data_IF_598644349945
#
_entry.id   IF_598644349945
#
_cell.length_a   1.000
_cell.length_b   1.000
_cell.length_c   1.000
_cell.angle_alpha   90.00
_cell.angle_beta   90.00
_cell.angle_gamma   90.00
#
_symmetry.space_group_name_H-M   'P 1'
#
loop_
_entity.id
_entity.type
_entity.pdbx_description
1 polymer ?
#
# COMPACT_ATOMS: atom_id res chain seq x y z
N UNK A 1 -12.20 -22.34 1.74
CA UNK A 1 -10.36 -22.25 1.44
C UNK A 1 -9.80 -22.05 2.26
N UNK A 2 -8.36 -23.40 2.28
CA UNK A 2 -7.29 -23.45 3.29
C UNK A 2 -6.30 -22.05 3.43
N UNK A 3 -6.60 -21.84 4.84
CA UNK A 3 -5.57 -20.78 4.82
C UNK A 3 -4.59 -21.38 5.11
N UNK A 4 -3.98 -22.42 4.82
CA UNK A 4 -2.70 -23.11 5.33
C UNK A 4 -1.75 -22.78 4.56
N UNK A 5 -1.97 -22.12 3.49
CA UNK A 5 -0.45 -21.62 2.00
C UNK A 5 0.07 -20.18 3.04
N UNK A 6 -1.04 -19.65 3.99
CA UNK A 6 -0.15 -18.36 4.28
C UNK A 6 0.03 -18.44 6.16
N UNK A 7 0.18 -19.88 6.78
CA UNK A 7 0.44 -19.91 7.74
C UNK A 7 2.10 -19.65 7.93
N UNK A 8 2.48 -19.66 8.87
CA UNK A 8 3.92 -19.44 9.02
C UNK A 8 4.91 -20.73 8.83
N UNK A 9 5.76 -20.46 7.59
CA UNK A 9 6.31 -21.97 6.86
C UNK A 9 5.34 -22.82 5.60
N UNK A 10 4.73 -21.74 5.40
CA UNK A 10 4.06 -22.29 4.23
C UNK A 10 4.29 -21.81 2.97
N UNK A 11 4.35 -21.68 2.02
CA UNK A 11 4.81 -21.55 0.37
C UNK A 11 4.99 -19.83 0.71
N UNK A 12 3.72 -19.45 1.42
CA UNK A 12 3.52 -17.90 0.36
C UNK A 12 3.44 -17.46 2.11
N UNK A 13 3.94 -17.70 2.92
CA UNK A 13 4.25 -17.25 4.42
C UNK A 13 4.83 -16.26 4.50
N UNK A 14 4.70 -15.33 5.00
CA UNK A 14 5.30 -14.30 5.53
C UNK A 14 6.19 -14.28 6.34
N UNK A 15 7.87 -13.99 6.01
CA UNK A 15 9.06 -14.10 6.05
C UNK A 15 9.04 -13.63 7.54
N UNK A 16 9.62 -14.78 8.69
CA UNK A 16 9.97 -14.40 10.06
C UNK A 16 10.55 -12.49 10.13
N UNK A 17 10.81 -12.30 11.39
CA UNK A 17 10.99 -10.92 11.57
C UNK A 17 11.35 -11.19 13.24
N UNK A 18 12.69 -10.32 13.30
CA UNK A 18 13.21 -9.88 14.82
C UNK A 18 12.33 -8.15 14.56
N UNK A 19 11.51 -8.09 16.05
CA UNK A 19 11.00 -6.40 16.04
C UNK A 19 10.91 -6.00 17.24
N UNK A 20 10.97 -4.74 17.28
CA UNK A 20 11.16 -3.93 18.82
C UNK A 20 9.79 -2.36 18.52
N UNK A 21 9.22 -2.16 19.50
CA UNK A 21 8.89 -0.84 19.62
C UNK A 21 10.10 0.44 20.27
N UNK A 22 9.95 1.76 19.01
CA UNK A 22 10.84 2.55 19.72
C UNK A 22 9.71 3.50 19.73
N UNK A 23 9.91 4.29 21.14
CA UNK A 23 9.23 5.22 21.30
C UNK A 23 10.38 6.44 21.33
N UNK A 24 10.31 7.72 20.72
CA UNK A 24 11.29 8.34 20.00
C UNK A 24 11.02 10.04 21.28
N UNK A 25 9.88 10.11 21.71
CA UNK A 25 9.22 11.61 22.24
C UNK A 25 8.44 10.96 22.86
N UNK A 26 7.46 12.05 23.90
CA UNK A 26 6.56 11.41 24.92
C UNK A 26 4.75 11.65 23.67
N UNK A 27 5.56 12.43 22.90
CA UNK A 27 4.39 12.70 22.28
C UNK A 27 4.21 12.48 21.00
N UNK A 28 4.88 11.18 20.69
CA UNK A 28 4.87 10.59 19.00
C UNK A 28 4.35 9.42 19.30
N UNK A 29 3.80 8.98 18.50
CA UNK A 29 3.41 7.54 18.43
C UNK A 29 4.84 6.51 18.20
N UNK A 30 4.82 4.95 18.91
CA UNK A 30 5.60 4.22 18.53
C UNK A 30 6.17 3.49 17.45
N UNK A 31 7.49 3.91 17.04
CA UNK A 31 7.83 3.19 15.73
C UNK A 31 7.97 1.73 16.05
N UNK A 32 7.59 0.82 14.98
CA UNK A 32 8.05 -0.19 15.13
C UNK A 32 9.28 -0.43 14.09
N UNK A 33 10.08 -1.23 14.67
CA UNK A 33 11.77 -1.36 14.18
C UNK A 33 11.74 -3.09 13.46
N UNK A 34 11.51 -3.36 12.23
CA UNK A 34 11.69 -4.82 11.91
C UNK A 34 12.96 -5.03 11.34
N UNK A 35 13.65 -6.14 11.57
CA UNK A 35 14.98 -6.77 10.76
C UNK A 35 14.81 -8.07 10.90
N UNK A 36 15.39 -8.46 10.01
CA UNK A 36 15.55 -10.01 9.39
C UNK A 36 16.29 -10.98 10.07
N UNK A 37 15.79 -12.05 11.00
CA UNK A 37 17.03 -12.36 11.55
C UNK A 37 18.07 -13.36 10.89
N UNK A 38 18.13 -13.33 10.26
CA UNK A 38 19.22 -13.73 8.62
C UNK A 38 20.39 -12.62 8.89
N UNK A 39 20.31 -11.53 9.19
CA UNK A 39 20.81 -10.36 9.28
C UNK A 39 22.18 -10.05 10.55
N UNK A 40 21.37 -11.07 11.99
CA UNK A 40 21.81 -10.96 12.93
C UNK A 40 21.29 -10.07 14.50
N UNK A 41 21.40 -10.58 14.94
CA UNK A 41 20.61 -9.57 16.59
C UNK A 41 20.84 -8.31 16.84
N UNK A 42 22.42 -7.63 16.15
CA UNK A 42 22.97 -6.52 16.55
C UNK A 42 22.22 -5.76 15.29
N UNK A 43 21.60 -6.17 14.25
CA UNK A 43 20.93 -5.57 13.19
C UNK A 43 19.97 -4.38 13.99
N UNK A 44 19.03 -5.50 14.93
CA UNK A 44 17.72 -4.80 15.23
C UNK A 44 18.03 -3.23 15.93
N UNK A 45 19.40 -3.36 17.15
CA UNK A 45 20.01 -2.33 17.54
C UNK A 45 20.31 -1.09 16.91
N UNK A 46 21.24 -1.70 15.77
CA UNK A 46 21.17 -0.85 14.53
C UNK A 46 20.67 0.15 14.20
N UNK A 47 19.53 -0.81 13.54
CA UNK A 47 18.47 -0.11 13.04
C UNK A 47 17.05 0.68 13.63
N UNK A 48 16.99 0.37 15.10
CA UNK A 48 16.45 1.30 16.23
C UNK A 48 17.59 2.49 16.55
N UNK A 49 18.50 2.13 16.29
CA UNK A 49 19.39 3.48 16.82
C UNK A 49 19.22 4.42 15.70
N UNK A 50 19.25 3.92 14.23
CA UNK A 50 19.31 5.23 13.39
C UNK A 50 18.22 5.91 13.10
N UNK A 51 16.81 5.23 13.23
CA UNK A 51 15.15 5.21 13.19
C UNK A 51 15.54 6.46 14.79
N UNK A 52 16.13 6.16 15.61
CA UNK A 52 15.61 7.53 16.71
C UNK A 52 16.56 8.74 16.12
N UNK A 53 17.73 8.03 15.59
CA UNK A 53 18.70 9.93 15.29
C UNK A 53 18.04 10.47 14.15
N UNK A 54 17.63 9.49 13.50
CA UNK A 54 16.73 10.09 12.29
C UNK A 54 15.17 11.12 12.02
N UNK A 55 14.77 10.73 13.47
CA UNK A 55 13.68 11.18 13.88
C UNK A 55 14.48 11.92 14.48
N UNK A 56 15.12 12.32 15.22
CA UNK A 56 15.47 13.79 16.32
C UNK A 56 16.38 14.73 14.96
N UNK A 57 16.67 14.39 14.12
CA UNK A 57 17.11 15.30 12.94
C UNK A 57 16.00 16.86 12.83
N UNK A 58 15.26 16.78 12.82
CA UNK A 58 14.36 18.18 12.86
C UNK A 58 14.10 18.42 14.14
N UNK A 59 13.71 19.56 15.10
CA UNK A 59 12.99 19.34 16.41
C UNK A 59 11.45 19.53 16.17
N UNK A 60 11.02 18.77 17.00
CA UNK A 60 9.08 18.32 17.26
C UNK A 60 9.04 17.44 16.34
N UNK A 61 9.82 16.60 15.35
CA UNK A 61 9.64 15.74 14.20
C UNK A 61 9.88 13.94 15.29
N UNK A 62 9.16 13.38 14.80
CA UNK A 62 8.85 12.03 15.51
C UNK A 62 9.28 10.54 14.64
N UNK A 63 9.65 11.40 13.02
CA UNK A 63 9.30 9.78 12.21
C UNK A 63 10.77 9.73 11.94
N UNK A 64 11.58 9.28 10.96
CA UNK A 64 12.87 9.47 10.42
C UNK A 64 12.94 9.91 8.86
N UNK A 65 13.35 11.29 8.93
CA UNK A 65 13.30 12.35 7.95
C UNK A 65 13.65 11.74 6.55
N UNK A 66 14.60 11.09 6.56
CA UNK A 66 14.97 10.13 5.29
C UNK A 66 13.65 9.56 4.54
N UNK A 67 12.88 8.78 5.24
CA UNK A 67 11.61 8.09 5.29
C UNK A 67 10.70 9.18 4.92
N UNK A 68 10.13 9.75 5.38
CA UNK A 68 9.17 10.86 5.12
C UNK A 68 9.14 11.88 3.63
N UNK A 69 10.58 12.49 3.49
CA UNK A 69 11.14 12.87 2.27
C UNK A 69 10.78 11.69 0.97
N UNK A 70 11.04 10.13 1.16
CA UNK A 70 10.95 9.55 0.30
C UNK A 70 9.55 9.09 -0.28
N UNK A 71 8.37 9.15 1.05
CA UNK A 71 7.35 9.00 0.88
C UNK A 71 6.33 10.10 -0.30
N UNK A 72 7.04 11.46 0.53
CA UNK A 72 6.90 12.44 -0.41
C UNK A 72 6.84 12.73 -1.99
N UNK A 73 8.19 12.29 -1.83
CA UNK A 73 8.26 12.24 -3.52
C UNK A 73 7.95 10.48 -4.17
N UNK A 74 7.26 9.95 -3.22
CA UNK A 74 7.06 8.54 -4.23
C UNK A 74 5.16 8.98 -4.02
N UNK A 75 4.72 9.77 -3.30
CA UNK A 75 3.28 10.20 -3.26
C UNK A 75 2.37 10.25 -4.96
N UNK A 76 2.09 9.71 -5.19
CA UNK A 76 1.11 10.03 -6.50
C UNK A 76 -0.28 11.52 -6.41
N UNK A 77 0.38 12.32 -7.16
CA UNK A 77 -0.71 13.04 -7.16
C UNK A 77 -2.34 12.75 -7.45
N UNK A 78 -3.03 13.63 -7.01
CA UNK A 78 -4.75 13.01 -6.78
C UNK A 78 -4.91 13.21 -8.22
N UNK A 79 -4.69 14.29 -9.04
CA UNK A 79 -4.64 14.77 -10.16
C UNK A 79 -4.43 14.05 -11.23
N UNK A 80 -3.14 13.33 -11.16
CA UNK A 80 -2.77 12.75 -12.37
C UNK A 80 -3.44 11.27 -12.38
N UNK A 81 -3.49 10.69 -11.37
CA UNK A 81 -4.53 9.29 -10.84
C UNK A 81 -6.26 9.76 -11.36
N UNK A 82 -6.36 10.95 -11.51
CA UNK A 82 -7.81 11.62 -12.07
C UNK A 82 -7.90 11.76 -13.46
N UNK A 83 -6.27 11.90 -14.53
CA UNK A 83 -6.25 12.01 -15.74
C UNK A 83 -6.32 10.72 -15.94
N UNK A 84 -5.69 9.68 -15.64
CA UNK A 84 -5.64 8.22 -16.40
C UNK A 84 -6.64 7.64 -16.04
N UNK A 85 -7.57 7.52 -14.89
CA UNK A 85 -9.17 7.15 -14.97
C UNK A 85 -10.04 7.58 -15.83
N UNK A 86 -10.34 9.14 -16.22
CA UNK A 86 -10.66 9.70 -17.11
C UNK A 86 -10.04 8.99 -18.49
N UNK A 87 -9.18 9.27 -18.97
CA UNK A 87 -8.36 8.39 -19.94
C UNK A 87 -8.17 7.01 -20.41
N UNK A 88 -8.65 6.02 -19.10
CA UNK A 88 -9.24 4.70 -19.28
C UNK A 88 -10.46 4.66 -19.79
N UNK A 89 -11.50 5.29 -18.62
CA UNK A 89 -12.72 5.51 -19.35
C UNK A 89 -13.24 6.28 -20.70
N UNK A 90 -12.13 6.71 -21.32
CA UNK A 90 -12.15 7.46 -22.73
C UNK A 90 -12.12 6.02 -23.79
N UNK A 91 -11.08 5.63 -23.48
CA UNK A 91 -10.83 4.72 -23.89
C UNK A 91 -11.46 3.33 -23.99
N UNK A 92 -11.87 2.91 -22.84
CA UNK A 92 -13.34 2.02 -22.76
C UNK A 92 -14.41 2.51 -23.32
N UNK A 93 -14.84 3.91 -23.73
CA UNK A 93 -15.65 4.01 -24.04
C UNK A 93 -15.78 4.04 -25.86
N UNK A 94 -14.59 4.48 -26.09
CA UNK A 94 -14.40 4.76 -27.74
C UNK A 94 -14.33 3.20 -27.60
N UNK A 95 -13.70 2.13 -27.55
CA UNK A 95 -13.86 0.55 -27.72
C UNK A 95 -14.88 -0.11 -27.61
N UNK A 96 -15.87 0.88 -27.12
CA UNK A 96 -17.29 -0.10 -27.28
C UNK A 96 -17.89 0.17 -28.03
N UNK A 97 -17.95 2.05 -28.59
CA UNK A 97 -19.14 2.22 -29.64
C UNK A 97 -18.04 2.08 -30.73
N UNK A 98 -17.09 1.65 -30.77
CA UNK A 98 -16.17 1.29 -32.18
C UNK A 98 -16.34 -0.21 -32.72
N UNK A 99 -16.99 -1.23 -31.82
CA UNK A 99 -17.94 -2.50 -31.98
C UNK A 99 -16.31 -3.63 -31.38
N UNK A 100 -14.91 -2.85 -31.09
CA UNK A 100 -14.22 -3.82 -31.14
C UNK A 100 -14.66 -4.96 -30.12
N UNK A 101 -15.02 -4.50 -29.27
CA UNK A 101 -15.30 -5.43 -27.84
C UNK A 101 -16.80 -6.04 -28.31
N UNK A 102 -16.71 -6.88 -29.10
CA UNK A 102 -17.84 -8.11 -29.49
C UNK A 102 -18.19 -8.65 -28.25
N UNK A 103 -18.02 -9.31 -27.09
CA UNK A 103 -18.38 -10.11 -25.62
C UNK A 103 -19.26 -9.06 -25.55
N UNK A 104 -20.12 -9.58 -25.14
CA UNK A 104 -21.39 -9.19 -24.71
C UNK A 104 -21.24 -8.84 -22.90
N UNK A 105 -20.48 -10.06 -22.30
CA UNK A 105 -20.09 -10.09 -20.80
C UNK A 105 -18.93 -9.20 -20.27
N UNK A 106 -18.29 -8.78 -21.43
CA UNK A 106 -17.12 -7.70 -21.49
C UNK A 106 -17.76 -6.17 -21.56
N UNK A 107 -18.48 -6.39 -22.29
CA UNK A 107 -19.34 -4.74 -22.28
C UNK A 107 -19.99 -4.80 -20.77
N UNK A 108 -20.95 -5.78 -20.59
CA UNK A 108 -21.72 -4.93 -19.36
C UNK A 108 -20.88 -4.96 -18.44
N UNK A 109 -19.45 -5.51 -17.84
CA UNK A 109 -18.30 -5.17 -16.57
C UNK A 109 -17.92 -4.01 -17.34
N UNK A 110 -17.47 -3.40 -18.45
CA UNK A 110 -16.98 -2.73 -18.34
C UNK A 110 -17.64 -1.25 -18.57
N UNK A 111 -19.18 -1.09 -18.81
CA UNK A 111 -19.87 -0.42 -18.73
C UNK A 111 -20.22 -0.21 -16.95
N UNK A 112 -20.23 -1.27 -15.94
CA UNK A 112 -20.57 -1.12 -14.76
C UNK A 112 -19.14 -0.83 -14.31
N UNK A 113 -17.95 -0.76 -14.63
CA UNK A 113 -16.56 -0.47 -14.36
C UNK A 113 -16.80 1.14 -14.32
N UNK A 114 -17.13 1.64 -15.85
CA UNK A 114 -17.30 3.13 -15.76
C UNK A 114 -18.39 3.87 -14.94
N UNK A 115 -19.56 3.25 -14.84
CA UNK A 115 -20.61 3.72 -13.89
C UNK A 115 -20.64 3.76 -12.94
N UNK A 116 -20.34 2.78 -11.86
CA UNK A 116 -20.11 2.01 -10.54
C UNK A 116 -18.56 2.22 -10.04
N UNK A 117 -18.09 3.40 -10.31
CA UNK A 117 -16.81 3.90 -9.61
C UNK A 117 -17.58 4.16 -7.76
N UNK A 118 -18.30 4.42 -7.37
CA UNK A 118 -18.29 4.62 -6.15
C UNK A 118 -18.35 3.28 -6.00
N UNK A 119 -17.30 2.99 -4.26
CA UNK A 119 -17.62 1.55 -3.85
C UNK A 119 -19.04 1.64 -2.99
N UNK A 120 -20.43 1.97 -3.36
CA UNK A 120 -21.56 1.78 -2.90
C UNK A 120 -21.69 0.37 -2.15
N UNK A 121 -22.09 0.22 -0.58
CA UNK A 121 -22.72 -0.29 0.35
C UNK A 121 -23.36 -1.58 -0.81
N UNK A 122 -24.14 -1.61 -1.66
CA UNK A 122 -25.10 -2.08 -1.98
C UNK A 122 -24.90 -3.04 -3.59
N UNK A 123 -23.15 -3.14 -3.58
CA UNK A 123 -23.00 -4.19 -4.16
C UNK A 123 -21.51 -5.26 -3.42
N UNK A 124 -22.02 -5.02 -2.11
CA UNK A 124 -20.95 -6.29 -1.59
C UNK A 124 -21.55 -7.57 -1.41
N UNK A 125 -20.89 -8.52 -1.84
CA UNK A 125 -20.80 -9.80 -1.58
C UNK A 125 -21.66 -10.31 -0.48
N UNK A 126 -22.83 -10.39 -0.36
CA UNK A 126 -23.49 -11.04 0.66
C UNK A 126 -22.61 -12.33 1.76
N UNK A 127 -22.51 -12.45 2.92
CA UNK A 127 -21.78 -13.54 3.30
C UNK A 127 -22.71 -14.76 3.57
#
# INVERSE_FOLDING_TARGET
MSWTALAPGGPFSFPRVLGTYLQVSATTEPLRVEVFPDLGADQLHEAASRVYRYAQLLPGYGFPVGLDIADKFAHVPSWLTDAYGKMIKLHLATSLQTGEISDEALRKIIVQAIYLTNRDWLFRPDA
#
